data_IF_732145437359
#
_entry.id   IF_732145437359
#
_cell.length_a   1.000
_cell.length_b   1.000
_cell.length_c   1.000
_cell.angle_alpha   90.00
_cell.angle_beta   90.00
_cell.angle_gamma   90.00
#
_symmetry.space_group_name_H-M   'P 1'
#
loop_
_entity.id
_entity.type
_entity.pdbx_description
1 polymer ?
#
# COMPACT_ATOMS: atom_id res chain seq x y z
N UNK A 1 -8.57 7.41 40.96
CA UNK A 1 -8.65 8.76 40.44
C UNK A 1 -7.33 9.38 40.04
N UNK A 2 -5.92 9.68 41.56
CA UNK A 2 -5.32 10.57 40.64
C UNK A 2 -3.97 9.89 40.32
N UNK A 3 -3.94 8.64 39.77
CA UNK A 3 -3.18 7.86 38.83
C UNK A 3 -4.00 8.12 37.50
N UNK A 4 -5.32 7.95 37.23
CA UNK A 4 -6.08 8.06 35.79
C UNK A 4 -5.65 9.59 35.51
N UNK A 5 -6.24 10.28 36.40
CA UNK A 5 -6.14 11.35 35.89
C UNK A 5 -4.48 11.89 35.17
N UNK A 6 -3.53 11.50 35.63
CA UNK A 6 -1.88 11.96 35.53
C UNK A 6 -1.78 11.41 34.10
N UNK A 7 -2.24 9.73 33.87
CA UNK A 7 -2.12 8.94 32.39
C UNK A 7 -3.16 9.72 31.62
N UNK A 8 -4.15 10.13 31.69
CA UNK A 8 -5.30 11.11 30.65
C UNK A 8 -4.32 12.23 30.36
N UNK A 9 -4.00 13.01 30.98
CA UNK A 9 -2.71 14.33 30.99
C UNK A 9 -1.69 14.03 29.83
N UNK A 10 -0.83 12.83 30.28
CA UNK A 10 0.13 12.11 29.80
C UNK A 10 -0.36 11.89 27.97
N UNK A 11 -1.36 11.09 28.40
CA UNK A 11 -1.70 10.75 27.13
C UNK A 11 -2.36 11.94 25.92
N UNK A 12 -2.83 12.85 26.28
CA UNK A 12 -3.07 14.34 25.68
C UNK A 12 -2.16 15.16 25.35
N UNK A 13 -0.81 14.88 26.22
CA UNK A 13 0.53 15.89 25.99
C UNK A 13 1.16 14.76 24.74
N UNK A 14 1.27 13.49 24.60
CA UNK A 14 2.00 12.65 23.56
C UNK A 14 0.66 12.58 22.16
N UNK A 15 -0.36 12.78 22.65
CA UNK A 15 -1.36 13.14 21.46
C UNK A 15 -0.74 14.35 20.22
N UNK A 16 -0.80 15.11 21.16
CA UNK A 16 -0.94 16.54 20.46
C UNK A 16 1.01 16.45 20.00
N UNK A 17 1.76 15.74 20.59
CA UNK A 17 3.52 15.78 20.41
C UNK A 17 3.47 15.13 18.63
N UNK A 18 2.29 13.97 18.67
CA UNK A 18 2.27 12.93 17.79
C UNK A 18 1.85 13.98 16.53
N UNK A 19 0.47 14.54 16.70
CA UNK A 19 -0.24 15.48 15.58
C UNK A 19 0.79 15.97 15.32
N UNK A 20 1.59 17.06 16.02
CA UNK A 20 2.68 17.83 15.74
C UNK A 20 3.64 17.40 14.33
N UNK A 21 4.14 16.42 15.33
CA UNK A 21 4.94 15.36 14.03
C UNK A 21 4.23 14.99 12.73
N UNK A 22 3.15 14.55 13.06
CA UNK A 22 2.77 14.07 11.81
C UNK A 22 2.32 15.50 10.44
N UNK A 23 1.93 16.60 10.78
CA UNK A 23 1.55 17.90 10.55
C UNK A 23 2.80 18.56 9.83
N UNK A 24 3.97 18.25 10.64
CA UNK A 24 5.36 18.15 9.75
C UNK A 24 5.91 17.44 8.58
N UNK A 25 5.66 16.20 9.08
CA UNK A 25 5.85 14.79 7.91
C UNK A 25 5.20 15.25 6.42
N UNK A 26 4.21 15.82 6.77
CA UNK A 26 2.67 16.20 5.86
C UNK A 26 3.32 17.25 5.05
N UNK A 27 3.90 18.35 5.79
CA UNK A 27 3.99 19.49 4.89
C UNK A 27 5.03 19.58 4.10
N UNK A 28 6.26 18.57 4.58
CA UNK A 28 7.85 18.50 4.02
C UNK A 28 7.03 17.52 2.96
N UNK A 29 6.16 16.50 2.85
CA UNK A 29 5.79 15.59 1.90
C UNK A 29 5.28 16.37 0.43
N UNK A 30 4.11 17.93 0.90
CA UNK A 30 3.62 18.29 -0.48
C UNK A 30 4.49 19.36 -0.91
N UNK A 31 5.60 19.79 0.17
CA UNK A 31 6.35 21.12 -0.71
C UNK A 31 7.57 19.82 -1.34
N UNK A 32 7.94 18.91 -1.07
CA UNK A 32 8.73 18.37 -2.32
C UNK A 32 7.78 17.76 -3.40
N UNK A 33 6.59 17.56 -3.02
CA UNK A 33 5.72 17.26 -4.37
C UNK A 33 5.28 17.90 -5.34
N UNK A 34 5.17 19.35 -4.93
CA UNK A 34 4.75 20.70 -4.90
C UNK A 34 5.98 20.64 -6.29
N UNK A 35 7.29 21.08 -5.77
CA UNK A 35 8.53 21.36 -6.13
C UNK A 35 8.83 19.79 -7.38
N UNK A 36 8.23 18.88 -6.78
CA UNK A 36 8.81 18.00 -8.64
C UNK A 36 8.17 18.17 -9.27
N UNK A 37 6.71 18.30 -9.07
CA UNK A 37 5.51 18.31 -9.95
C UNK A 37 5.92 19.77 -10.94
N UNK A 38 6.08 20.67 -10.19
CA UNK A 38 6.54 21.55 -11.20
C UNK A 38 7.80 21.95 -12.21
N UNK A 39 8.32 20.74 -12.25
CA UNK A 39 9.87 20.76 -12.83
C UNK A 39 9.21 19.49 -13.95
N UNK A 40 8.49 19.21 -13.47
CA UNK A 40 8.20 17.44 -14.35
C UNK A 40 7.42 17.94 -15.54
N UNK A 41 7.52 18.07 -16.80
CA UNK A 41 6.89 18.17 -18.13
C UNK A 41 5.71 16.74 -17.93
N UNK A 42 4.47 17.33 -18.76
CA UNK A 42 3.21 16.39 -18.38
C UNK A 42 3.81 15.39 -19.88
N UNK A 43 4.29 14.52 -19.04
CA UNK A 43 4.62 13.30 -20.50
C UNK A 43 4.02 11.84 -20.11
N UNK A 44 4.39 11.39 -21.33
CA UNK A 44 4.23 9.58 -20.65
C UNK A 44 5.79 9.04 -21.42
N UNK A 45 6.74 9.33 -21.04
CA UNK A 45 7.61 8.96 -21.36
C UNK A 45 8.32 8.71 -19.96
N UNK A 46 8.64 7.30 -19.48
CA UNK A 46 9.37 6.94 -18.40
C UNK A 46 10.73 7.89 -18.00
N UNK A 47 11.47 8.08 -19.05
CA UNK A 47 12.39 8.52 -18.44
C UNK A 47 12.37 9.78 -18.37
N UNK A 48 11.89 10.53 -18.88
CA UNK A 48 11.23 11.59 -18.89
C UNK A 48 10.81 12.40 -17.39
N UNK A 49 9.63 11.58 -16.92
CA UNK A 49 9.30 11.61 -15.86
C UNK A 49 10.19 11.17 -14.78
N UNK A 50 11.15 9.91 -14.55
CA UNK A 50 11.60 9.95 -13.87
C UNK A 50 13.15 11.13 -13.60
N UNK A 51 13.74 11.59 -14.50
CA UNK A 51 14.70 12.72 -14.61
C UNK A 51 14.52 13.51 -13.53
N UNK A 52 13.49 14.42 -13.16
CA UNK A 52 12.95 15.07 -11.66
C UNK A 52 13.42 14.32 -10.53
N UNK A 53 13.04 13.03 -10.40
CA UNK A 53 13.74 12.43 -9.22
C UNK A 53 14.62 12.63 -8.81
N UNK A 54 15.03 12.43 -7.22
CA UNK A 54 16.25 12.47 -6.27
C UNK A 54 16.87 11.00 -6.90
N UNK A 55 18.26 10.84 -6.30
CA UNK A 55 18.79 9.58 -6.53
C UNK A 55 18.02 8.63 -5.24
N UNK A 56 17.87 9.53 -4.71
CA UNK A 56 17.15 8.43 -3.29
C UNK A 56 15.94 8.18 -3.44
N UNK A 57 15.16 9.00 -4.17
CA UNK A 57 13.67 8.12 -4.63
C UNK A 57 13.97 7.44 -5.88
N UNK A 58 14.88 7.36 -6.54
CA UNK A 58 14.82 6.30 -7.68
C UNK A 58 15.27 4.92 -7.02
N UNK A 59 16.28 4.90 -5.72
CA UNK A 59 16.02 3.60 -5.24
C UNK A 59 15.26 3.46 -4.34
N UNK A 60 14.36 4.03 -3.74
CA UNK A 60 13.11 3.99 -3.36
C UNK A 60 11.84 2.83 -4.31
N UNK A 61 12.13 3.49 -5.09
CA UNK A 61 11.26 3.14 -6.65
C UNK A 61 11.79 1.40 -6.89
N UNK A 62 13.36 1.35 -7.15
CA UNK A 62 13.93 0.09 -7.45
C UNK A 62 13.63 -0.44 -6.08
N UNK A 63 13.60 -0.45 -5.31
CA UNK A 63 13.48 -1.47 -3.43
C UNK A 63 12.06 -2.03 -4.56
N UNK A 64 11.14 -1.03 -4.32
CA UNK A 64 9.75 -1.29 -4.01
C UNK A 64 9.40 -1.93 -5.65
N UNK A 65 9.80 -2.12 -6.56
CA UNK A 65 10.01 -2.86 -7.75
C UNK A 65 11.09 -4.05 -7.85
N UNK A 66 11.26 -4.08 -6.96
CA UNK A 66 12.53 -5.08 -6.39
C UNK A 66 13.70 -5.25 -7.52
N UNK A 67 13.84 -3.89 -7.93
CA UNK A 67 15.05 -4.02 -8.92
C UNK A 67 16.47 -3.70 -8.22
N UNK A 68 17.48 -4.73 -8.57
CA UNK A 68 19.01 -4.62 -7.85
C UNK A 68 19.71 -3.15 -8.52
N UNK A 69 20.15 -2.27 -7.71
CA UNK A 69 21.02 -1.58 -8.01
C UNK A 69 22.25 -1.77 -7.29
N UNK A 70 23.40 -0.89 -7.41
CA UNK A 70 24.56 -0.67 -6.71
C UNK A 70 24.62 0.45 -5.70
N UNK A 71 25.18 0.99 -4.79
CA UNK A 71 25.50 2.21 -3.92
C UNK A 71 26.03 3.39 -5.11
N UNK A 72 26.75 2.78 -5.59
CA UNK A 72 27.68 3.69 -6.53
C UNK A 72 27.20 4.20 -7.68
N UNK A 73 25.74 3.47 -8.25
CA UNK A 73 25.27 3.50 -9.52
C UNK A 73 25.17 5.06 -9.25
N UNK A 74 25.41 6.06 -10.65
CA UNK A 74 24.72 7.60 -10.66
C UNK A 74 23.44 7.76 -11.27
N UNK A 75 22.66 8.34 -10.99
CA UNK A 75 21.15 8.87 -11.60
C UNK A 75 20.65 8.44 -12.95
N UNK A 76 21.85 8.59 -13.28
CA UNK A 76 21.20 7.87 -14.98
C UNK A 76 21.15 6.43 -14.89
N UNK A 77 21.92 6.12 -14.47
CA UNK A 77 22.62 4.70 -14.49
C UNK A 77 21.19 3.71 -13.58
N UNK A 78 20.56 4.30 -12.54
CA UNK A 78 19.29 3.87 -12.26
C UNK A 78 18.38 3.91 -12.73
N UNK A 79 18.06 5.40 -13.52
CA UNK A 79 17.14 5.51 -14.36
C UNK A 79 16.83 4.71 -15.67
N UNK A 80 18.12 4.52 -16.26
CA UNK A 80 18.24 2.67 -17.65
C UNK A 80 17.92 1.24 -16.61
N UNK A 81 18.18 1.58 -15.35
CA UNK A 81 17.77 0.32 -14.98
C UNK A 81 16.14 0.08 -14.58
N UNK A 82 15.53 0.98 -14.12
CA UNK A 82 14.39 1.20 -14.15
C UNK A 82 13.68 0.85 -15.72
N UNK A 83 13.80 1.65 -16.76
CA UNK A 83 13.36 1.77 -17.69
C UNK A 83 13.59 0.60 -18.38
N UNK A 84 15.01 -0.54 -18.31
CA UNK A 84 15.00 -1.52 -18.45
C UNK A 84 13.45 -2.54 -18.37
N UNK A 85 13.77 -3.00 -16.66
CA UNK A 85 12.94 -4.06 -15.93
C UNK A 85 11.90 -3.34 -15.58
N UNK A 86 11.14 -1.97 -16.23
CA UNK A 86 10.13 -1.57 -15.62
C UNK A 86 8.54 -2.30 -16.35
N UNK A 87 8.43 -3.17 -16.88
CA UNK A 87 7.46 -3.52 -16.90
C UNK A 87 7.02 -5.07 -16.80
N UNK A 88 7.82 -5.95 -16.48
CA UNK A 88 8.14 -6.91 -15.65
C UNK A 88 7.81 -6.98 -14.94
N UNK A 89 8.96 -5.76 -13.83
CA UNK A 89 8.75 -5.47 -12.49
C UNK A 89 7.63 -5.14 -11.96
N UNK A 90 6.44 -4.09 -12.29
CA UNK A 90 5.22 -3.83 -12.49
C UNK A 90 4.39 -5.20 -12.42
N UNK A 91 4.72 -5.61 -13.64
CA UNK A 91 3.56 -7.36 -13.93
C UNK A 91 3.45 -8.26 -12.89
N UNK A 92 4.91 -7.85 -12.46
CA UNK A 92 4.81 -8.39 -11.18
C UNK A 92 4.29 -8.33 -9.96
N UNK A 93 4.43 -6.97 -9.76
CA UNK A 93 3.70 -6.13 -8.42
C UNK A 93 2.24 -6.61 -8.90
N UNK A 94 1.42 -5.89 -10.49
CA UNK A 94 0.18 -5.84 -10.16
C UNK A 94 -0.70 -7.40 -10.35
N UNK A 95 0.23 -8.31 -9.70
CA UNK A 95 -0.32 -9.72 -9.69
C UNK A 95 -0.78 -10.16 -8.55
N UNK A 96 -0.70 -9.09 -7.58
CA UNK A 96 -1.20 -9.12 -5.87
C UNK A 96 -2.42 -7.96 -6.14
N UNK A 97 -2.73 -6.94 -6.69
CA UNK A 97 -4.01 -6.06 -6.75
C UNK A 97 -5.40 -6.81 -6.44
N UNK A 98 -5.94 -5.73 -5.64
CA UNK A 98 -7.12 -6.20 -5.54
C UNK A 98 -8.26 -4.92 -6.56
N UNK A 99 -9.42 -5.39 -6.00
CA UNK A 99 -10.71 -5.44 -7.40
C UNK A 99 -10.66 -3.17 -6.81
N UNK A 100 -10.35 -2.90 -5.98
CA UNK A 100 -10.61 -1.06 -5.77
C UNK A 100 -9.33 -0.51 -6.32
N UNK A 101 -7.89 -1.07 -6.49
CA UNK A 101 -6.89 -1.09 -7.19
C UNK A 101 -6.91 -0.85 -8.77
N UNK A 102 -7.30 -2.32 -9.08
CA UNK A 102 -8.11 -2.32 -10.22
C UNK A 102 -8.87 -1.48 -10.62
N UNK A 103 -10.08 -1.33 -10.17
CA UNK A 103 -10.69 -0.04 -10.75
C UNK A 103 -9.77 1.08 -11.19
N UNK A 104 -9.23 1.60 -10.34
CA UNK A 104 -8.37 2.92 -9.92
C UNK A 104 -7.38 2.66 -11.56
N UNK A 105 -6.50 1.52 -11.98
CA UNK A 105 -6.18 1.22 -13.16
C UNK A 105 -7.10 1.66 -14.25
N UNK A 106 -8.29 0.82 -14.27
CA UNK A 106 -8.86 1.09 -15.61
C UNK A 106 -9.41 2.56 -16.17
N UNK A 107 -9.19 3.24 -14.54
CA UNK A 107 -9.67 4.82 -14.51
C UNK A 107 -8.22 5.55 -15.16
N UNK A 108 -7.33 4.58 -15.54
CA UNK A 108 -5.76 5.87 -15.32
C UNK A 108 -5.78 5.24 -17.14
N UNK A 109 -6.05 4.04 -17.41
CA UNK A 109 -6.34 3.49 -18.87
C UNK A 109 -7.12 4.75 -19.94
N UNK A 110 -8.07 4.28 -19.27
CA UNK A 110 -9.14 5.21 -19.75
C UNK A 110 -9.37 6.52 -20.04
N UNK A 111 -8.14 7.01 -19.49
CA UNK A 111 -7.53 8.37 -19.33
C UNK A 111 -6.51 8.63 -20.41
N UNK A 112 -5.90 7.92 -20.83
CA UNK A 112 -4.48 7.32 -21.78
C UNK A 112 -3.50 7.93 -20.99
N UNK A 113 -3.51 7.32 -19.12
CA UNK A 113 -2.33 7.76 -18.59
C UNK A 113 -2.36 9.20 -18.47
N UNK A 114 -3.29 10.34 -18.78
CA UNK A 114 -3.22 11.97 -18.32
C UNK A 114 -4.40 12.44 -17.80
N UNK A 115 -4.52 12.57 -16.35
CA UNK A 115 -5.56 12.47 -15.40
C UNK A 115 -5.60 13.97 -14.78
N UNK A 116 -6.18 15.06 -14.84
CA UNK A 116 -6.12 16.10 -14.33
C UNK A 116 -6.76 16.02 -12.97
N UNK A 117 -5.47 16.86 -11.95
CA UNK A 117 -5.94 16.77 -10.61
C UNK A 117 -6.68 18.38 -10.22
N UNK A 118 -8.23 17.64 -10.20
CA UNK A 118 -9.27 18.56 -9.72
C UNK A 118 -8.74 18.77 -8.24
N UNK A 119 -9.76 19.39 -7.45
CA UNK A 119 -9.54 19.47 -5.66
C UNK A 119 -9.93 18.35 -4.92
N UNK A 120 -10.86 17.23 -5.34
CA UNK A 120 -11.16 16.34 -4.98
C UNK A 120 -10.08 14.93 -5.49
N UNK A 121 -9.31 14.86 -6.07
CA UNK A 121 -8.70 13.80 -6.63
C UNK A 121 -8.39 13.70 -4.87
N UNK A 122 -8.80 12.37 -5.35
CA UNK A 122 -8.58 11.13 -4.29
C UNK A 122 -6.94 10.89 -3.96
N UNK A 123 -6.47 11.26 -3.56
CA UNK A 123 -5.20 10.88 -2.74
C UNK A 123 -6.01 9.82 -1.66
N UNK A 124 -6.26 8.59 -2.32
CA UNK A 124 -6.67 7.43 -2.45
C UNK A 124 -5.54 6.79 -2.24
N UNK A 125 -5.39 5.50 -1.18
CA UNK A 125 -3.79 4.70 -0.75
C UNK A 125 -3.28 4.10 -2.14
N UNK A 126 -4.67 3.88 -2.94
CA UNK A 126 -3.92 3.27 -4.64
C UNK A 126 -2.82 4.86 -5.33
N UNK A 127 -3.70 5.54 -5.16
CA UNK A 127 -2.68 7.06 -6.28
C UNK A 127 -1.48 7.47 -5.38
N UNK A 128 -1.55 7.06 -3.80
CA UNK A 128 -0.39 7.06 -3.03
C UNK A 128 0.84 5.85 -3.75
N UNK A 129 0.24 4.66 -3.16
CA UNK A 129 0.88 3.48 -3.46
C UNK A 129 1.62 3.67 -5.12
N UNK A 130 0.74 4.03 -5.61
CA UNK A 130 1.35 4.04 -7.33
C UNK A 130 1.84 4.68 -7.58
N UNK A 131 2.12 5.90 -7.04
CA UNK A 131 3.09 6.85 -7.02
C UNK A 131 4.35 6.33 -6.70
N UNK A 132 4.32 6.05 -5.18
CA UNK A 132 5.39 5.28 -4.37
C UNK A 132 6.25 4.18 -5.35
N UNK A 133 5.47 3.19 -6.49
CA UNK A 133 5.94 2.38 -6.97
C UNK A 133 6.25 2.81 -8.58
N UNK A 134 6.43 4.29 -8.38
CA UNK A 134 6.80 4.86 -10.21
C UNK A 134 5.87 4.59 -11.27
N UNK A 135 4.81 4.09 -10.88
CA UNK A 135 3.44 4.19 -11.71
C UNK A 135 2.61 5.36 -12.29
N UNK A 136 2.50 6.31 -11.12
CA UNK A 136 2.10 7.71 -11.52
C UNK A 136 3.08 8.43 -10.87
N UNK A 137 3.01 9.77 -12.06
CA UNK A 137 4.06 11.07 -11.54
C UNK A 137 3.15 12.10 -11.46
N UNK A 138 3.22 13.27 -10.53
CA UNK A 138 2.77 14.40 -10.61
C UNK A 138 3.43 15.56 -11.68
N UNK A 139 2.69 16.27 -12.37
CA UNK A 139 3.57 17.47 -13.18
C UNK A 139 2.50 18.53 -13.53
N UNK A 140 2.88 19.30 -13.93
CA UNK A 140 1.91 20.72 -14.26
C UNK A 140 2.29 20.55 -15.62
N UNK A 141 0.79 21.06 -16.28
CA UNK A 141 0.97 22.34 -17.44
C UNK A 141 -0.65 22.75 -17.82
N UNK A 142 0.18 23.81 -18.29
CA UNK A 142 -1.01 25.28 -18.39
C UNK A 142 -2.02 25.63 -17.10
N UNK A 143 -0.50 25.78 -16.13
CA UNK A 143 -0.67 26.13 -14.50
C UNK A 143 -1.87 25.03 -13.83
N UNK A 144 -2.12 23.99 -14.74
CA UNK A 144 -2.92 22.63 -13.97
C UNK A 144 -1.87 21.86 -13.71
N UNK A 145 -2.32 20.60 -12.58
CA UNK A 145 -1.72 19.46 -11.92
C UNK A 145 -2.11 18.50 -12.66
N UNK A 146 -1.56 17.25 -13.33
CA UNK A 146 -2.15 16.33 -14.08
C UNK A 146 -1.14 15.29 -13.38
N UNK A 147 -1.73 13.71 -13.16
CA UNK A 147 -1.56 12.46 -13.25
C UNK A 147 -0.89 12.04 -14.43
N UNK A 148 0.44 11.90 -14.25
CA UNK A 148 1.31 10.86 -15.68
C UNK A 148 1.19 9.88 -15.06
N UNK A 149 1.01 8.48 -16.13
CA UNK A 149 1.55 7.13 -16.09
C UNK A 149 2.31 7.57 -17.77
N UNK A 150 3.47 6.98 -17.48
CA UNK A 150 4.09 6.09 -18.46
C UNK A 150 3.69 5.31 -19.03
N UNK A 151 4.10 5.37 -21.04
CA UNK A 151 3.24 4.83 -21.70
C UNK A 151 3.48 2.85 -21.08
N UNK A 152 4.60 2.68 -20.90
CA UNK A 152 4.59 0.90 -20.51
C UNK A 152 3.86 0.64 -19.02
N UNK A 153 3.74 1.39 -18.46
CA UNK A 153 2.83 1.27 -17.75
C UNK A 153 1.11 0.60 -17.76
N UNK A 154 0.45 1.63 -19.04
CA UNK A 154 -0.33 1.60 -19.33
C UNK A 154 -0.27 0.36 -20.06
N UNK A 155 0.46 -0.38 -20.92
CA UNK A 155 1.00 -1.62 -21.43
C UNK A 155 0.68 -2.65 -20.85
N UNK A 156 1.02 -2.48 -19.30
CA UNK A 156 1.11 -3.50 -18.41
C UNK A 156 -0.93 -3.84 -17.99
N UNK A 157 -1.51 -2.98 -17.64
CA UNK A 157 -2.62 -2.74 -17.20
C UNK A 157 -3.31 -3.46 -17.82
N UNK A 158 -3.26 -3.92 -19.24
CA UNK A 158 -4.48 -5.13 -19.48
C UNK A 158 -4.16 -6.38 -19.83
N UNK A 159 -2.72 -7.00 -19.42
CA UNK A 159 -2.54 -8.03 -18.95
C UNK A 159 -2.56 -8.58 -17.85
N UNK A 160 -3.04 -7.89 -16.46
CA UNK A 160 -3.58 -8.52 -15.22
C UNK A 160 -4.66 -9.66 -15.39
N UNK A 161 -4.08 -10.78 -14.66
CA UNK A 161 -5.17 -11.64 -14.63
C UNK A 161 -6.30 -11.22 -13.80
N UNK A 162 -7.93 -11.27 -14.29
CA UNK A 162 -8.93 -10.92 -13.65
C UNK A 162 -9.39 -11.96 -12.70
N UNK A 163 -8.61 -13.26 -12.81
CA UNK A 163 -9.53 -14.49 -11.72
C UNK A 163 -7.84 -13.92 -10.68
N UNK A 164 -7.00 -13.47 -10.54
CA UNK A 164 -6.17 -13.46 -9.74
C UNK A 164 -7.00 -12.26 -8.66
N UNK A 165 -7.21 -11.40 -9.10
CA UNK A 165 -8.20 -10.03 -8.42
C UNK A 165 -9.06 -10.75 -7.28
N UNK A 166 -9.87 -11.16 -8.01
CA UNK A 166 -10.99 -12.42 -6.99
C UNK A 166 -10.39 -13.13 -5.85
N UNK A 167 -9.57 -14.04 -6.58
CA UNK A 167 -8.35 -14.59 -5.44
C UNK A 167 -8.15 -13.63 -4.35
N UNK A 168 -7.44 -12.49 -4.69
CA UNK A 168 -6.56 -11.72 -3.64
C UNK A 168 -7.78 -10.94 -3.00
N UNK A 169 -9.04 -10.88 -3.45
CA UNK A 169 -10.17 -9.74 -2.85
C UNK A 169 -11.11 -10.85 -1.79
N UNK A 170 -10.51 -12.36 -2.30
CA UNK A 170 -11.70 -13.57 -1.53
C UNK A 170 -10.09 -13.14 0.11
N UNK A 171 -9.21 -13.18 -0.17
CA UNK A 171 -7.86 -13.67 0.83
C UNK A 171 -8.04 -12.44 1.48
N UNK A 172 -8.16 -11.63 1.24
CA UNK A 172 -7.84 -10.14 2.22
C UNK A 172 -9.64 -10.15 2.81
N UNK A 173 -10.48 -10.27 2.16
CA UNK A 173 -11.55 -10.23 2.85
C UNK A 173 -11.92 -11.48 4.20
N UNK A 174 -11.01 -12.69 4.10
CA UNK A 174 -11.40 -13.34 5.20
C UNK A 174 -9.99 -13.28 5.83
N UNK A 175 -8.69 -12.33 6.05
CA UNK A 175 -7.93 -12.02 6.37
C UNK A 175 -8.48 -11.00 7.40
N UNK A 176 -9.35 -9.88 6.89
CA UNK A 176 -10.19 -8.42 7.67
C UNK A 176 -10.96 -9.35 8.28
N UNK A 177 -11.61 -9.98 7.92
CA UNK A 177 -12.98 -10.97 8.78
C UNK A 177 -11.96 -11.22 9.83
N UNK A 178 -10.82 -11.82 9.91
CA UNK A 178 -10.46 -12.89 11.06
C UNK A 178 -9.88 -11.27 12.12
N UNK A 179 -9.13 -10.57 11.65
CA UNK A 179 -8.89 -9.46 11.97
C UNK A 179 -9.90 -8.54 12.89
N UNK A 180 -11.05 -8.67 12.27
CA UNK A 180 -12.01 -8.58 12.95
C UNK A 180 -12.96 -8.55 14.50
N UNK A 181 -12.01 -10.35 14.53
CA UNK A 181 -12.82 -11.10 15.61
C UNK A 181 -11.43 -11.27 16.42
N UNK A 182 -10.52 -11.41 16.14
CA UNK A 182 -8.83 -11.87 17.00
C UNK A 182 -8.20 -10.60 17.34
N UNK A 183 -8.71 -9.06 16.60
CA UNK A 183 -7.72 -8.35 16.62
C UNK A 183 -6.55 -8.00 16.17
N UNK A 184 -5.44 -9.19 16.11
CA UNK A 184 -4.27 -9.25 15.32
C UNK A 184 -4.22 -11.06 15.06
N UNK A 185 -3.46 -11.15 13.87
CA UNK A 185 -2.73 -12.56 13.44
C UNK A 185 -1.72 -12.53 12.69
N UNK A 186 -0.90 -13.76 13.05
CA UNK A 186 0.02 -14.23 11.87
C UNK A 186 -0.32 -14.72 10.89
N UNK A 187 0.52 -14.26 9.86
CA UNK A 187 -0.45 -14.90 8.35
C UNK A 187 -0.01 -16.25 8.06
N UNK A 188 0.87 -17.03 9.14
CA UNK A 188 0.96 -18.51 9.15
C UNK A 188 -0.02 -18.84 10.11
N UNK A 189 -0.99 -18.23 10.64
CA UNK A 189 -1.53 -18.90 12.11
C UNK A 189 -3.18 -18.56 10.93
N UNK A 190 -3.04 -17.21 10.38
CA UNK A 190 -4.59 -17.20 9.44
C UNK A 190 -4.44 -18.34 8.28
N UNK A 191 -3.38 -18.85 7.87
CA UNK A 191 -3.75 -20.06 7.07
C UNK A 191 -4.18 -21.06 8.05
N UNK A 192 -3.85 -21.48 8.81
CA UNK A 192 -3.90 -22.76 9.75
C UNK A 192 -5.45 -22.31 10.65
N UNK A 193 -5.91 -21.38 10.55
CA UNK A 193 -7.30 -21.04 11.12
C UNK A 193 -8.22 -20.79 10.11
N UNK A 194 -7.84 -21.09 9.01
CA UNK A 194 -8.89 -21.20 7.80
C UNK A 194 -10.15 -21.93 8.33
N UNK A 195 -11.23 -22.58 8.00
CA UNK A 195 -12.21 -23.62 8.01
C UNK A 195 -12.00 -24.29 6.58
N UNK A 196 -11.92 -25.74 6.42
CA UNK A 196 -11.78 -26.46 5.31
C UNK A 196 -12.44 -25.98 4.31
N UNK A 197 -13.79 -25.34 3.69
CA UNK A 197 -13.90 -24.42 2.31
C UNK A 197 -13.72 -23.14 2.18
N UNK A 198 -12.66 -22.38 3.17
CA UNK A 198 -12.09 -21.44 2.77
C UNK A 198 -10.63 -21.98 3.12
N UNK A 199 -10.08 -22.94 2.83
CA UNK A 199 -8.43 -23.05 2.83
C UNK A 199 -7.58 -22.70 1.28
N UNK A 200 -6.55 -21.76 1.74
CA UNK A 200 -6.38 -20.99 0.59
C UNK A 200 -5.03 -21.93 0.06
N UNK A 201 -5.18 -22.45 -0.98
CA UNK A 201 -4.30 -23.28 -1.94
C UNK A 201 -3.00 -22.28 -2.74
N UNK A 202 -1.88 -21.48 -1.77
CA UNK A 202 -1.15 -20.51 -1.88
C UNK A 202 -0.12 -21.00 -1.16
N UNK A 203 1.09 -20.79 -1.53
CA UNK A 203 2.58 -20.84 -0.43
C UNK A 203 2.20 -19.69 0.76
N UNK A 204 2.87 -19.84 2.01
CA UNK A 204 2.68 -18.54 2.61
C UNK A 204 3.28 -17.34 1.65
N UNK A 205 4.44 -17.37 1.00
CA UNK A 205 5.01 -16.00 0.58
C UNK A 205 3.89 -15.62 -0.52
N UNK A 206 3.54 -16.04 -1.06
CA UNK A 206 2.03 -15.42 -2.01
C UNK A 206 1.22 -15.06 -1.26
N UNK A 207 0.98 -15.78 -0.66
CA UNK A 207 -0.22 -15.15 0.72
C UNK A 207 0.28 -13.62 1.30
N UNK A 208 1.80 -13.72 1.83
CA UNK A 208 2.02 -12.78 2.26
C UNK A 208 2.10 -11.61 1.34
N UNK A 209 2.48 -11.39 0.37
CA UNK A 209 2.60 -10.27 -0.89
C UNK A 209 1.07 -9.69 -1.09
N UNK A 210 -0.12 -10.65 -1.02
CA UNK A 210 -1.59 -10.34 -1.01
C UNK A 210 -1.42 -9.49 -0.18
N UNK A 211 -1.46 -9.79 1.08
CA UNK A 211 -2.07 -9.12 2.87
C UNK A 211 -1.02 -7.84 2.51
N UNK A 212 0.26 -7.49 2.18
CA UNK A 212 0.64 -6.65 2.02
C UNK A 212 0.27 -5.71 1.27
N UNK A 213 -0.01 -6.09 0.15
CA UNK A 213 -0.20 -5.33 -1.24
C UNK A 213 -1.73 -4.73 -0.80
N UNK A 214 -2.97 -5.91 -0.09
CA UNK A 214 -3.98 -5.17 0.58
C UNK A 214 -4.00 -4.01 1.72
N UNK A 215 -2.93 -4.23 2.38
CA UNK A 215 -2.47 -2.56 3.86
C UNK A 215 -2.26 -1.48 2.59
N UNK A 216 -1.30 -1.87 1.42
CA UNK A 216 -1.20 -0.26 0.25
C UNK A 216 -2.63 0.59 0.08
N UNK A 217 -3.41 -0.77 -0.11
CA UNK A 217 -4.47 -0.56 -1.21
C UNK A 217 -5.90 -0.22 -0.48
N UNK A 218 -6.08 -0.51 0.43
CA UNK A 218 -7.64 -0.21 1.20
C UNK A 218 -7.38 0.44 2.45
N UNK A 219 -6.24 0.13 3.66
CA UNK A 219 -5.88 1.09 4.75
C UNK A 219 -6.98 0.57 5.94
N UNK A 220 -7.13 -0.89 5.59
CA UNK A 220 -8.20 -1.12 6.64
C UNK A 220 -7.56 -2.07 7.89
N UNK A 221 -6.20 -2.04 7.43
CA UNK A 221 -5.65 -2.86 8.65
C UNK A 221 -4.15 -2.85 8.34
N UNK A 222 -3.56 -2.88 9.38
CA UNK A 222 -1.81 -2.78 9.19
C UNK A 222 -1.13 -4.17 9.13
N UNK A 223 0.10 -4.34 8.09
CA UNK A 223 0.41 -5.36 8.08
C UNK A 223 2.09 -5.34 7.82
N UNK A 224 2.66 -5.79 9.20
CA UNK A 224 4.38 -5.75 9.17
C UNK A 224 4.90 -6.74 9.40
N UNK A 225 5.99 -7.58 8.92
CA UNK A 225 6.80 -8.48 9.67
C UNK A 225 5.46 -9.90 9.91
N UNK A 226 4.87 -9.86 8.75
CA UNK A 226 4.45 -11.54 8.50
C UNK A 226 2.81 -11.18 9.85
N UNK A 227 2.46 -9.80 10.47
CA UNK A 227 1.55 -9.60 11.16
C UNK A 227 0.57 -8.84 11.09
N UNK A 228 -0.74 -9.13 10.80
CA UNK A 228 -1.92 -7.77 10.32
C UNK A 228 -2.61 -7.49 11.99
N UNK A 229 -3.06 -6.39 12.15
CA UNK A 229 -3.43 -6.21 13.07
C UNK A 229 -4.55 -5.13 12.57
N UNK A 230 -6.13 -5.44 13.09
CA UNK A 230 -6.88 -4.53 12.90
C UNK A 230 -7.01 -2.78 13.27
N UNK A 231 -7.02 -1.99 12.20
CA UNK A 231 -6.56 -0.50 12.18
C UNK A 231 -7.45 0.04 13.20
N UNK A 232 -8.53 -0.65 13.63
CA UNK A 232 -9.54 0.15 14.59
C UNK A 232 -9.18 -0.28 16.28
N UNK A 233 -8.12 -0.87 16.64
CA UNK A 233 -8.11 -1.25 17.83
C UNK A 233 -7.44 -0.25 18.46
N UNK A 234 -8.41 0.38 19.51
CA UNK A 234 -7.98 1.29 20.40
C UNK A 234 -7.11 0.70 21.79
N UNK A 235 -6.64 -0.77 21.53
CA UNK A 235 -6.25 -0.90 23.12
C UNK A 235 -5.36 -2.14 22.61
N UNK A 236 -3.81 -2.20 21.85
CA UNK A 236 -3.02 -2.99 21.84
C UNK A 236 -2.03 -3.22 22.92
N UNK A 237 -1.94 -2.88 23.72
CA UNK A 237 -1.34 -3.60 25.12
C UNK A 237 -2.19 -4.76 25.62
N UNK A 238 -3.64 -4.77 25.43
CA UNK A 238 -4.23 -5.65 26.48
C UNK A 238 -4.43 -7.22 25.48
N UNK A 239 -4.45 -6.64 23.79
CA UNK A 239 -4.32 -7.99 23.02
C UNK A 239 -2.83 -8.60 23.30
N UNK A 240 -1.57 -8.15 23.70
CA UNK A 240 -0.35 -8.46 23.83
C UNK A 240 -0.30 -9.11 25.11
N UNK A 241 -1.12 -8.79 25.90
CA UNK A 241 -1.05 -8.97 27.45
C UNK A 241 -1.91 -10.88 27.26
N UNK A 242 -3.70 -10.22 26.28
CA UNK A 242 -4.15 -11.84 26.26
C UNK A 242 -3.21 -12.98 25.46
N UNK A 243 -2.52 -12.37 24.86
CA UNK A 243 -1.51 -13.68 23.97
C UNK A 243 -0.47 -14.24 24.52
N UNK A 244 0.20 -12.85 25.45
CA UNK A 244 1.67 -13.67 26.60
C UNK A 244 0.82 -14.19 27.55
N UNK A 245 -0.77 -14.32 27.78
CA UNK A 245 -1.24 -15.76 28.56
C UNK A 245 -1.39 -16.80 28.14
N UNK A 246 -1.06 -16.89 26.87
CA UNK A 246 -2.07 -18.27 26.18
C UNK A 246 -3.30 -18.55 25.89
N UNK A 247 -4.27 -17.42 26.02
CA UNK A 247 -5.62 -17.55 26.08
C UNK A 247 -6.20 -17.67 24.59
N UNK A 248 -5.26 -17.84 23.95
CA UNK A 248 -5.62 -17.78 22.10
C UNK A 248 -5.86 -19.14 21.59
N UNK A 249 -6.17 -20.20 22.71
CA UNK A 249 -6.52 -21.57 22.32
C UNK A 249 -7.91 -21.56 22.55
N UNK A 250 -8.67 -20.29 23.06
CA UNK A 250 -10.34 -20.35 23.27
C UNK A 250 -10.82 -19.38 22.24
N UNK A 251 -10.11 -19.11 21.17
CA UNK A 251 -10.78 -18.42 20.26
C UNK A 251 -11.49 -18.86 19.21
N UNK A 252 -12.75 -18.40 19.21
CA UNK A 252 -13.76 -19.32 18.29
C UNK A 252 -13.64 -18.81 17.19
N UNK A 253 -13.99 -20.68 16.79
CA UNK A 253 -13.47 -21.21 15.21
C UNK A 253 -14.73 -20.42 14.57
N UNK A 254 -14.14 -19.70 13.26
CA UNK A 254 -14.98 -19.55 12.50
C UNK A 254 -15.07 -19.98 11.34
N UNK A 255 -16.60 -19.84 10.80
CA UNK A 255 -16.93 -20.11 9.70
C UNK A 255 -16.68 -19.14 8.41
N UNK A 256 -16.54 -19.57 7.38
CA UNK A 256 -16.21 -18.60 6.16
C UNK A 256 -17.34 -17.47 6.05
N UNK A 257 -18.57 -18.06 6.16
CA UNK A 257 -20.12 -16.91 5.99
C UNK A 257 -19.66 -15.97 6.75
N UNK A 258 -18.76 -16.05 8.55
CA UNK A 258 -18.63 -15.32 9.25
C UNK A 258 -17.75 -14.56 9.18
N UNK A 259 -16.69 -15.09 8.58
CA UNK A 259 -15.40 -14.47 8.17
C UNK A 259 -15.95 -13.21 6.84
N UNK A 260 -16.75 -13.38 5.48
CA UNK A 260 -16.94 -12.60 4.90
C UNK A 260 -17.62 -11.75 4.94
N UNK A 261 -18.48 -11.74 6.24
CA UNK A 261 -19.44 -11.29 6.50
C UNK A 261 -18.85 -9.66 7.84
N UNK A 262 -18.15 -10.06 8.12
CA UNK A 262 -17.36 -9.18 9.06
C UNK A 262 -16.94 -7.82 8.77
#
# INVERSE_FOLDING_TARGET
EANDLKNEKYLEDVDTEIAGLVDEIILKRIQRTAKSALKRECSKDLKELLKVETKDTLKEIMNELNIEYKSADKKDDLIDKIAINYEDAILKVLKYVDSDCYISLQKILKNNGIIPISGHMDESENSIFMQEMGMLYIAESDDKLYLCAPEQFLKVIPQIDKKSIEKNDEIIKLFRGMLYYYGGIAAKEFMERLPEDAKIDLPLEEVEKILAMGEKTCAEYIYEDSFGLNGFLCDIQELEALKLQGLTDDYKQLTKTELLKA
#
